data_IF_229420790007
#
_entry.id   IF_229420790007
#
_cell.length_a   1.000
_cell.length_b   1.000
_cell.length_c   1.000
_cell.angle_alpha   90.00
_cell.angle_beta   90.00
_cell.angle_gamma   90.00
#
_symmetry.space_group_name_H-M   'P 1'
#
loop_
_entity.id
_entity.type
_entity.pdbx_description
1 polymer ?
#
# COMPACT_ATOMS: atom_id res chain seq x y z
N UNK A 1 -17.28 5.62 -35.63
CA UNK A 1 -17.66 5.26 -34.41
C UNK A 1 -18.41 3.34 -33.84
N UNK A 2 -17.20 2.66 -33.32
CA UNK A 2 -18.11 0.96 -33.13
C UNK A 2 -18.83 1.40 -31.85
N UNK A 3 -19.87 1.28 -31.75
CA UNK A 3 -21.00 1.08 -30.62
C UNK A 3 -21.27 -0.65 -30.46
N UNK A 4 -20.75 -0.65 -29.37
CA UNK A 4 -20.72 -1.75 -28.35
C UNK A 4 -21.99 -1.31 -27.55
N UNK A 5 -22.38 -3.02 -27.04
CA UNK A 5 -23.27 -3.00 -25.90
C UNK A 5 -22.64 -2.60 -25.07
N UNK A 6 -23.43 -1.35 -23.41
CA UNK A 6 -22.92 -1.27 -22.11
C UNK A 6 -22.22 -2.05 -21.80
N UNK A 7 -20.70 -1.64 -20.63
CA UNK A 7 -19.41 -2.59 -20.21
C UNK A 7 -19.37 -2.09 -18.94
N UNK A 8 -18.00 -2.56 -18.87
CA UNK A 8 -17.27 -2.00 -17.87
C UNK A 8 -16.84 -0.42 -17.94
N UNK A 9 -16.18 -0.45 -19.16
CA UNK A 9 -15.45 0.66 -19.54
C UNK A 9 -16.63 1.84 -20.85
N UNK A 10 -17.75 1.19 -20.90
CA UNK A 10 -18.71 1.77 -21.81
C UNK A 10 -20.05 1.96 -21.27
N UNK A 11 -21.06 3.33 -21.09
CA UNK A 11 -21.63 3.86 -20.83
C UNK A 11 -22.88 4.44 -21.58
N UNK A 12 -23.94 3.87 -22.43
CA UNK A 12 -25.02 4.66 -24.03
C UNK A 12 -25.91 5.08 -22.55
N UNK A 13 -26.43 6.79 -23.18
CA UNK A 13 -27.76 7.02 -22.19
C UNK A 13 -28.00 7.87 -23.75
N UNK A 14 -29.46 7.79 -24.04
CA UNK A 14 -30.28 8.53 -25.11
C UNK A 14 -29.82 10.18 -24.97
N UNK A 15 -30.23 10.67 -24.01
CA UNK A 15 -30.06 12.13 -24.37
C UNK A 15 -29.36 12.56 -22.66
N UNK A 16 -29.28 14.26 -22.53
CA UNK A 16 -28.51 14.61 -21.17
C UNK A 16 -30.17 14.43 -20.34
N UNK A 17 -31.25 14.25 -20.41
CA UNK A 17 -32.22 13.97 -19.22
C UNK A 17 -31.82 13.25 -17.94
N UNK A 18 -30.86 12.10 -18.63
CA UNK A 18 -30.04 11.08 -17.92
C UNK A 18 -28.88 11.48 -17.65
N UNK A 19 -28.61 12.64 -17.27
CA UNK A 19 -27.28 13.26 -16.76
C UNK A 19 -26.63 12.67 -15.41
N UNK A 20 -27.60 12.95 -14.68
CA UNK A 20 -27.10 12.63 -12.80
C UNK A 20 -26.90 11.26 -13.10
N UNK A 21 -27.78 9.89 -14.02
CA UNK A 21 -27.48 8.31 -13.81
C UNK A 21 -25.89 8.30 -14.59
N UNK A 22 -25.63 9.48 -15.83
CA UNK A 22 -24.49 9.15 -16.64
C UNK A 22 -23.20 9.68 -15.62
N UNK A 23 -23.60 10.41 -14.68
CA UNK A 23 -22.02 11.00 -13.91
C UNK A 23 -22.27 9.80 -12.75
N UNK A 24 -23.17 9.18 -12.47
CA UNK A 24 -22.70 8.01 -11.37
C UNK A 24 -21.82 7.24 -11.91
N UNK A 25 -22.25 6.61 -13.11
CA UNK A 25 -21.33 6.13 -14.59
C UNK A 25 -20.00 6.54 -14.33
N UNK A 26 -19.57 8.06 -14.49
CA UNK A 26 -18.74 8.79 -15.00
C UNK A 26 -18.02 8.74 -13.51
N UNK A 27 -18.34 8.76 -12.33
CA UNK A 27 -17.79 8.73 -10.92
C UNK A 27 -17.06 7.53 -10.62
N UNK A 28 -17.70 6.17 -11.18
CA UNK A 28 -17.67 4.92 -11.27
C UNK A 28 -16.23 4.42 -12.37
N UNK A 29 -16.37 5.21 -13.35
CA UNK A 29 -15.28 5.19 -14.37
C UNK A 29 -13.87 5.47 -13.57
N UNK A 30 -13.94 6.68 -13.37
CA UNK A 30 -12.76 7.36 -12.23
C UNK A 30 -12.23 6.68 -11.49
N UNK A 31 -13.19 5.35 -10.54
CA UNK A 31 -12.74 4.81 -9.27
C UNK A 31 -12.70 3.57 -9.72
N UNK A 32 -12.36 2.97 -11.39
CA UNK A 32 -12.56 1.65 -11.50
C UNK A 32 -11.34 1.39 -13.03
N UNK A 33 -11.46 1.14 -14.22
CA UNK A 33 -10.63 1.12 -15.20
C UNK A 33 -10.75 2.26 -16.14
N UNK A 34 -11.17 3.37 -15.92
CA UNK A 34 -11.99 4.19 -16.46
C UNK A 34 -12.85 3.80 -17.98
N UNK A 35 -13.08 4.20 -18.81
CA UNK A 35 -14.28 4.83 -20.12
C UNK A 35 -15.30 6.11 -20.56
N UNK A 36 -15.97 5.65 -21.50
CA UNK A 36 -16.63 6.39 -22.06
C UNK A 36 -17.91 6.50 -21.39
N UNK A 37 -18.41 7.64 -21.53
CA UNK A 37 -19.47 7.95 -21.12
C UNK A 37 -19.93 8.63 -22.26
N UNK A 38 -21.08 8.00 -23.05
CA UNK A 38 -21.81 9.06 -24.46
C UNK A 38 -23.60 8.79 -24.48
N UNK A 39 -24.19 10.30 -24.66
CA UNK A 39 -25.03 11.10 -24.84
C UNK A 39 -25.97 10.85 -26.50
N UNK A 40 -26.41 10.36 -26.70
CA UNK A 40 -27.35 10.34 -28.14
C UNK A 40 -27.50 8.88 -28.98
N UNK A 41 -27.02 7.81 -27.91
CA UNK A 41 -27.09 6.57 -27.87
C UNK A 41 -28.05 6.17 -27.36
N UNK A 42 -28.92 4.78 -28.48
CA UNK A 42 -29.94 4.05 -27.62
C UNK A 42 -29.17 3.09 -26.68
N UNK A 43 -29.51 3.05 -25.65
CA UNK A 43 -28.52 1.65 -25.40
C UNK A 43 -28.72 0.38 -25.95
N UNK A 44 -29.82 0.16 -25.72
CA UNK A 44 -30.66 -1.77 -25.88
C UNK A 44 -30.22 -1.69 -27.68
N UNK A 45 -30.63 -0.94 -28.73
CA UNK A 45 -30.98 -0.70 -29.71
C UNK A 45 -29.33 -0.69 -30.49
N UNK A 46 -29.12 0.20 -30.04
CA UNK A 46 -27.40 0.64 -30.17
C UNK A 46 -27.34 2.19 -31.29
N UNK A 47 -28.95 2.50 -31.14
CA UNK A 47 -28.93 3.41 -32.88
C UNK A 47 -28.78 4.82 -32.16
N UNK A 48 -27.95 5.07 -33.06
CA UNK A 48 -27.49 6.60 -32.92
C UNK A 48 -28.10 7.80 -33.25
N UNK A 49 -28.62 8.66 -32.47
CA UNK A 49 -29.82 9.36 -32.75
C UNK A 49 -29.04 11.01 -32.59
N UNK A 50 -28.29 11.11 -31.51
CA UNK A 50 -27.89 12.53 -31.15
C UNK A 50 -29.18 13.12 -30.26
N UNK A 51 -28.58 14.44 -29.59
CA UNK A 51 -29.89 15.67 -29.30
C UNK A 51 -29.17 16.33 -29.90
N UNK A 52 -30.19 17.53 -29.65
CA UNK A 52 -29.79 19.21 -30.23
C UNK A 52 -28.61 19.18 -28.74
N UNK A 53 -27.61 20.30 -28.91
CA UNK A 53 -26.43 20.91 -28.14
C UNK A 53 -27.23 22.08 -27.81
N UNK A 54 -27.33 22.96 -26.81
CA UNK A 54 -27.84 24.34 -26.40
C UNK A 54 -26.58 24.74 -25.92
N UNK A 55 -26.11 26.01 -25.33
CA UNK A 55 -25.78 26.33 -24.30
C UNK A 55 -25.98 26.15 -23.16
N UNK A 56 -26.92 26.06 -23.15
CA UNK A 56 -27.80 25.18 -21.86
C UNK A 56 -27.40 23.91 -21.52
N UNK A 57 -27.39 22.93 -22.86
CA UNK A 57 -26.68 21.48 -22.64
C UNK A 57 -25.32 21.96 -22.00
N UNK A 58 -24.04 22.68 -22.45
CA UNK A 58 -23.12 22.77 -21.78
C UNK A 58 -23.01 23.18 -21.02
N UNK A 59 -23.69 24.01 -20.05
CA UNK A 59 -23.97 24.03 -19.00
C UNK A 59 -24.20 23.47 -18.17
N UNK A 60 -25.31 22.43 -17.96
CA UNK A 60 -25.64 21.53 -17.31
C UNK A 60 -24.65 20.73 -17.35
N UNK A 61 -23.87 20.21 -18.58
CA UNK A 61 -22.69 19.59 -18.25
C UNK A 61 -21.42 19.56 -17.57
N UNK A 62 -21.56 21.05 -17.87
CA UNK A 62 -20.05 21.52 -16.61
C UNK A 62 -20.48 21.28 -15.39
N UNK A 63 -22.19 21.70 -14.97
CA UNK A 63 -21.97 21.70 -13.68
C UNK A 63 -22.33 20.25 -13.14
N UNK A 64 -22.60 19.58 -13.88
CA UNK A 64 -22.62 17.99 -13.42
C UNK A 64 -21.17 17.80 -13.48
N UNK A 65 -20.38 17.86 -14.10
CA UNK A 65 -19.28 17.79 -13.85
C UNK A 65 -18.50 17.87 -12.45
N UNK A 66 -18.51 19.91 -12.40
CA UNK A 66 -18.34 20.10 -10.84
C UNK A 66 -18.85 19.44 -9.89
N UNK A 67 -19.14 18.69 -10.01
CA UNK A 67 -20.01 17.85 -8.89
C UNK A 67 -19.36 16.50 -8.40
N UNK A 68 -17.83 16.21 -9.31
CA UNK A 68 -17.26 15.31 -8.85
C UNK A 68 -16.09 15.86 -8.45
N UNK A 69 -15.64 14.91 -6.99
CA UNK A 69 -14.65 15.37 -6.38
C UNK A 69 -13.75 14.68 -6.17
N UNK A 70 -12.69 14.26 -6.07
CA UNK A 70 -11.74 15.52 -6.93
C UNK A 70 -11.99 16.04 -7.83
N UNK A 71 -11.98 17.26 -8.35
CA UNK A 71 -12.29 17.86 -9.50
C UNK A 71 -10.91 16.97 -10.65
N UNK A 72 -12.46 16.69 -11.70
CA UNK A 72 -11.48 16.40 -12.67
C UNK A 72 -11.48 16.90 -14.45
N UNK A 73 -10.70 17.25 -15.10
CA UNK A 73 -10.38 18.02 -16.22
C UNK A 73 -10.61 16.78 -17.53
N UNK A 74 -12.42 17.21 -18.07
CA UNK A 74 -12.71 16.64 -18.89
C UNK A 74 -13.09 16.76 -20.58
N UNK A 75 -12.72 16.25 -21.45
CA UNK A 75 -12.85 17.07 -22.55
C UNK A 75 -14.10 16.25 -23.09
N UNK A 76 -14.82 17.09 -23.69
CA UNK A 76 -16.30 16.68 -24.17
C UNK A 76 -16.02 16.72 -25.66
N UNK A 77 -16.69 16.30 -26.26
CA UNK A 77 -16.48 16.19 -27.65
C UNK A 77 -17.78 15.91 -28.12
N UNK A 78 -18.07 16.66 -29.03
CA UNK A 78 -19.69 17.00 -29.72
C UNK A 78 -19.70 16.38 -31.22
N UNK A 79 -20.24 15.32 -31.44
CA UNK A 79 -20.19 14.69 -32.60
C UNK A 79 -21.32 14.76 -33.47
N UNK A 80 -21.10 15.48 -34.72
CA UNK A 80 -22.46 15.88 -35.16
C UNK A 80 -23.28 14.09 -36.25
N UNK A 81 -24.35 14.48 -36.04
CA UNK A 81 -24.93 12.94 -36.68
C UNK A 81 -25.32 12.90 -37.82
N UNK A 82 -24.63 12.75 -38.71
CA UNK A 82 -25.40 12.63 -40.02
C UNK A 82 -26.72 12.66 -40.67
N UNK A 83 -26.79 11.16 -40.19
CA UNK A 83 -28.51 11.09 -40.10
C UNK A 83 -29.67 11.99 -39.79
N UNK A 84 -28.96 12.88 -38.65
CA UNK A 84 -30.27 13.62 -38.01
C UNK A 84 -29.74 14.97 -37.95
N UNK A 85 -29.65 15.48 -38.85
CA UNK A 85 -28.99 17.45 -38.70
C UNK A 85 -29.32 18.41 -37.86
N UNK A 86 -28.39 18.79 -36.92
CA UNK A 86 -28.56 19.34 -35.87
C UNK A 86 -28.41 19.00 -34.88
N UNK A 87 -28.49 17.30 -34.95
CA UNK A 87 -28.23 16.50 -33.45
C UNK A 87 -26.76 16.48 -33.53
N UNK A 88 -26.49 15.77 -32.29
CA UNK A 88 -24.64 15.84 -31.62
C UNK A 88 -24.79 14.76 -30.95
N UNK A 89 -23.81 13.61 -31.07
CA UNK A 89 -23.52 12.42 -29.82
C UNK A 89 -22.05 13.62 -29.40
N UNK A 90 -22.72 13.47 -27.70
CA UNK A 90 -21.90 13.60 -27.06
C UNK A 90 -20.74 12.90 -25.93
N UNK A 91 -19.54 12.71 -26.30
CA UNK A 91 -18.93 11.97 -25.48
C UNK A 91 -17.99 12.55 -24.82
N UNK A 92 -17.66 11.51 -23.37
CA UNK A 92 -16.78 11.85 -22.55
C UNK A 92 -15.98 10.65 -21.95
N UNK A 93 -14.75 11.23 -21.87
CA UNK A 93 -13.27 9.64 -21.48
C UNK A 93 -13.04 10.27 -19.88
N UNK A 94 -13.39 9.24 -19.35
CA UNK A 94 -12.90 9.31 -17.70
C UNK A 94 -11.41 8.59 -17.52
N UNK A 95 -10.08 8.95 -17.39
CA UNK A 95 -9.36 7.92 -16.73
C UNK A 95 -10.03 7.10 -15.72
N UNK A 96 -8.97 5.69 -15.60
CA UNK A 96 -8.92 5.21 -14.84
C UNK A 96 -8.33 5.02 -13.11
N UNK A 97 -8.93 4.72 -12.07
CA UNK A 97 -8.57 5.04 -10.83
C UNK A 97 -6.56 4.62 -10.76
N UNK A 98 -5.87 5.33 -10.27
CA UNK A 98 -4.60 4.65 -9.78
C UNK A 98 -4.25 4.17 -8.79
N UNK A 99 -3.49 3.29 -7.99
CA UNK A 99 -3.08 3.05 -6.57
C UNK A 99 -2.64 4.02 -5.70
N UNK A 100 -3.06 4.67 -4.94
CA UNK A 100 -2.79 6.06 -4.12
C UNK A 100 -2.76 7.29 -4.48
N UNK A 101 -3.93 7.31 -5.56
CA UNK A 101 -4.73 8.70 -5.71
C UNK A 101 -5.85 8.80 -5.12
N UNK A 102 -6.50 10.04 -4.55
CA UNK A 102 -8.12 10.00 -3.67
C UNK A 102 -8.86 8.97 -4.79
N UNK A 103 -9.86 8.51 -3.95
CA UNK A 103 -10.96 7.64 -4.73
C UNK A 103 -11.97 9.01 -4.99
N UNK A 104 -12.16 9.23 -5.86
CA UNK A 104 -13.87 9.75 -6.31
C UNK A 104 -15.23 9.52 -5.88
N UNK A 105 -15.61 10.71 -6.23
CA UNK A 105 -16.95 10.69 -5.08
C UNK A 105 -17.88 11.68 -6.02
N UNK A 106 -19.02 11.70 -6.61
CA UNK A 106 -20.15 12.45 -7.08
C UNK A 106 -21.08 12.92 -6.11
N UNK A 107 -21.17 14.41 -5.77
CA UNK A 107 -22.13 14.51 -4.94
C UNK A 107 -21.90 14.03 -3.11
N UNK A 108 -20.12 13.81 -3.22
CA UNK A 108 -20.02 12.90 -1.61
C UNK A 108 -20.11 11.37 -1.76
N UNK A 109 -20.98 10.98 -2.96
CA UNK A 109 -20.77 9.42 -2.95
C UNK A 109 -20.00 8.98 -3.58
N UNK A 110 -19.50 8.04 -3.56
CA UNK A 110 -18.08 7.13 -4.40
C UNK A 110 -18.99 5.87 -4.87
N UNK A 111 -18.82 5.75 -6.25
CA UNK A 111 -19.68 5.11 -7.23
C UNK A 111 -18.12 3.83 -7.88
N UNK A 112 -18.35 2.91 -7.97
CA UNK A 112 -17.67 1.84 -8.89
C UNK A 112 -18.26 0.84 -9.57
N UNK A 113 -18.19 0.32 -10.61
CA UNK A 113 -18.08 -0.44 -11.90
C UNK A 113 -18.16 -1.98 -11.40
N UNK A 114 -19.53 -2.99 -11.73
CA UNK A 114 -19.29 -4.38 -10.93
C UNK A 114 -20.04 -4.42 -12.96
N UNK A 115 -18.94 -4.96 -13.71
CA UNK A 115 -19.39 -5.51 -14.95
C UNK A 115 -20.10 -4.55 -15.38
N UNK A 116 -20.69 -4.07 -15.95
CA UNK A 116 -21.97 -3.56 -16.65
C UNK A 116 -22.65 -2.19 -15.69
N UNK A 117 -22.70 -2.70 -14.44
CA UNK A 117 -23.39 -2.09 -13.78
C UNK A 117 -22.82 -1.09 -12.51
N UNK A 118 -23.36 0.12 -12.18
CA UNK A 118 -22.68 1.38 -11.70
C UNK A 118 -23.29 1.09 -9.79
N UNK A 119 -22.62 0.81 -9.00
CA UNK A 119 -23.17 0.63 -7.92
C UNK A 119 -22.63 1.55 -6.62
N UNK A 120 -22.75 1.57 -5.74
CA UNK A 120 -21.90 2.83 -4.51
C UNK A 120 -20.73 1.66 -4.35
N UNK A 121 -20.05 2.38 -3.97
CA UNK A 121 -19.03 1.54 -3.02
C UNK A 121 -18.96 1.13 -2.36
N UNK A 122 -18.51 0.14 -1.53
CA UNK A 122 -18.35 -0.09 -0.09
C UNK A 122 -17.59 0.50 0.69
N UNK A 123 -17.93 0.77 1.82
CA UNK A 123 -17.26 1.90 2.81
C UNK A 123 -15.70 1.70 2.84
N UNK A 124 -16.19 0.05 3.25
CA UNK A 124 -14.36 -0.66 3.44
C UNK A 124 -13.20 -0.24 2.43
N UNK A 125 -13.64 -0.48 0.99
CA UNK A 125 -13.19 0.07 -0.04
C UNK A 125 -12.93 1.05 -0.18
N UNK A 126 -13.96 2.00 -0.18
CA UNK A 126 -13.84 3.59 0.24
C UNK A 126 -12.60 3.96 1.46
N UNK A 127 -12.53 3.71 1.58
CA UNK A 127 -11.70 3.98 3.55
C UNK A 127 -10.06 3.49 3.35
N UNK A 128 -9.86 2.20 2.15
CA UNK A 128 -8.88 1.20 1.94
C UNK A 128 -7.75 2.55 0.81
N UNK A 129 -8.67 2.75 0.10
CA UNK A 129 -7.97 3.98 -1.01
C UNK A 129 -8.08 5.39 0.11
N UNK A 130 -8.11 6.09 0.54
CA UNK A 130 -8.03 6.66 1.27
C UNK A 130 -7.15 6.48 2.02
N UNK A 131 -6.84 5.77 2.85
CA UNK A 131 -5.88 5.21 3.26
C UNK A 131 -4.47 5.40 2.36
N UNK A 132 -4.47 4.59 1.84
CA UNK A 132 -3.28 4.27 0.11
C UNK A 132 -3.41 6.05 0.34
N UNK A 133 -3.94 6.82 -0.09
CA UNK A 133 -3.98 7.98 -0.87
C UNK A 133 -2.52 9.13 0.13
N UNK A 134 -3.08 8.76 1.75
CA UNK A 134 -2.28 9.52 2.42
C UNK A 134 -1.64 8.66 3.69
N UNK A 135 -0.76 7.56 3.26
CA UNK A 135 -0.28 6.60 4.09
C UNK A 135 0.64 7.55 4.70
N UNK A 136 0.94 8.64 5.53
CA UNK A 136 1.52 9.66 6.46
C UNK A 136 1.05 9.72 7.47
N UNK A 137 -0.36 10.20 6.61
CA UNK A 137 -1.24 10.57 7.83
C UNK A 137 -2.43 9.78 8.19
N UNK A 138 -2.41 8.55 7.63
CA UNK A 138 -3.76 7.46 7.97
C UNK A 138 -3.03 6.23 8.21
N UNK A 139 -1.26 5.97 8.36
CA UNK A 139 -1.06 5.07 8.41
C UNK A 139 -1.45 4.51 10.35
N UNK A 140 -1.28 3.09 10.19
CA UNK A 140 -1.39 3.18 12.03
C UNK A 140 0.13 3.28 12.81
N UNK A 141 1.35 3.20 11.98
CA UNK A 141 2.33 3.18 12.63
C UNK A 141 2.63 5.27 12.71
N UNK A 142 1.58 5.76 11.95
CA UNK A 142 1.61 7.20 12.49
C UNK A 142 0.71 7.63 13.46
N UNK A 143 -0.26 6.46 13.90
CA UNK A 143 -1.42 7.05 14.83
C UNK A 143 -0.94 7.02 16.53
N UNK A 144 -1.40 7.56 17.37
CA UNK A 144 -0.64 7.83 19.08
C UNK A 144 -1.29 6.51 19.25
N UNK A 145 -0.47 5.87 20.20
CA UNK A 145 -0.19 4.40 20.53
C UNK A 145 -1.51 4.52 21.98
N UNK A 146 -2.25 3.42 21.69
CA UNK A 146 -2.72 3.20 23.13
C UNK A 146 -2.48 2.43 23.91
N UNK A 147 -2.52 3.84 25.63
CA UNK A 147 -1.78 2.85 26.75
C UNK A 147 -0.42 2.96 27.07
N UNK A 148 0.92 3.39 25.99
CA UNK A 148 1.74 3.75 25.76
C UNK A 148 2.13 5.27 26.31
N UNK A 149 3.39 5.34 27.29
CA UNK A 149 4.12 6.51 27.28
C UNK A 149 5.68 6.21 26.92
N UNK A 150 6.34 7.61 27.07
CA UNK A 150 7.54 7.61 26.94
C UNK A 150 8.36 6.25 28.04
N UNK A 151 7.87 6.51 29.00
CA UNK A 151 8.51 5.23 29.80
C UNK A 151 8.48 3.63 29.40
N UNK A 152 7.86 3.40 29.01
CA UNK A 152 7.44 2.18 28.18
C UNK A 152 8.57 2.18 26.60
N UNK A 153 9.10 3.12 26.78
CA UNK A 153 10.17 2.93 25.54
C UNK A 153 11.77 2.69 25.66
N UNK A 154 12.15 1.79 25.69
CA UNK A 154 13.67 1.35 25.45
C UNK A 154 14.60 2.15 25.06
N UNK A 155 15.00 3.20 26.06
CA UNK A 155 16.40 3.75 25.91
C UNK A 155 17.39 3.47 25.07
N UNK A 156 18.10 2.45 25.13
CA UNK A 156 19.21 1.77 24.85
C UNK A 156 18.81 1.72 23.33
N UNK A 157 17.64 1.06 22.86
CA UNK A 157 17.28 0.89 21.74
C UNK A 157 17.44 2.24 20.70
N UNK A 158 16.63 3.18 20.83
CA UNK A 158 16.67 4.64 20.80
C UNK A 158 18.02 5.31 20.75
N UNK A 159 18.84 4.86 21.78
CA UNK A 159 20.73 5.61 21.17
C UNK A 159 21.30 4.47 20.71
N UNK A 160 20.97 3.61 20.64
CA UNK A 160 21.46 2.80 19.30
C UNK A 160 21.19 3.58 18.26
N UNK A 161 19.90 3.37 17.76
CA UNK A 161 19.56 4.14 16.47
C UNK A 161 20.65 5.23 16.32
N UNK A 162 20.35 6.28 17.04
CA UNK A 162 20.91 8.04 16.78
C UNK A 162 22.68 7.69 17.01
N UNK A 163 23.38 6.46 17.50
CA UNK A 163 24.83 5.90 17.00
C UNK A 163 25.03 5.68 16.01
N UNK A 164 24.21 4.58 15.49
CA UNK A 164 24.60 4.11 13.83
C UNK A 164 23.91 5.20 13.45
N UNK A 165 23.50 5.82 13.29
CA UNK A 165 22.96 7.21 12.08
C UNK A 165 24.23 8.00 12.17
N UNK A 166 24.76 8.33 13.42
CA UNK A 166 26.19 8.89 13.62
C UNK A 166 27.01 8.60 12.89
N UNK A 167 27.36 7.38 12.99
CA UNK A 167 28.72 6.80 12.57
C UNK A 167 28.49 6.13 10.77
N UNK A 168 27.06 5.73 10.40
CA UNK A 168 26.44 5.70 9.06
C UNK A 168 26.57 7.44 8.49
N UNK A 169 26.83 8.24 9.34
CA UNK A 169 27.22 9.63 8.35
C UNK A 169 25.32 10.43 8.11
N UNK A 170 24.29 9.74 8.53
CA UNK A 170 23.12 9.93 7.94
C UNK A 170 22.68 11.11 9.05
N UNK A 171 23.11 11.40 10.13
CA UNK A 171 22.74 12.31 10.96
C UNK A 171 23.86 12.68 11.80
N UNK A 172 24.12 14.42 12.32
CA UNK A 172 25.13 15.07 12.74
C UNK A 172 25.18 14.39 13.93
N UNK A 173 26.83 14.84 14.21
CA UNK A 173 27.36 14.12 15.36
C UNK A 173 26.48 14.61 16.66
N UNK A 174 26.30 16.17 17.06
CA UNK A 174 25.12 16.31 17.82
C UNK A 174 24.24 15.70 17.67
N UNK A 175 23.48 15.30 17.03
CA UNK A 175 22.29 13.81 17.75
C UNK A 175 22.34 13.33 19.13
N UNK A 176 23.70 12.96 18.92
CA UNK A 176 24.27 12.51 20.24
C UNK A 176 23.63 13.32 21.93
N UNK A 177 23.75 14.33 22.50
CA UNK A 177 23.53 15.20 23.09
C UNK A 177 22.15 15.71 23.01
N UNK A 178 21.37 15.59 21.83
CA UNK A 178 19.86 15.76 22.18
C UNK A 178 18.68 14.96 22.74
N UNK A 179 18.24 15.17 23.69
CA UNK A 179 17.13 14.90 24.26
C UNK A 179 16.24 13.31 23.48
N UNK A 180 16.24 12.88 24.02
CA UNK A 180 15.10 11.79 23.37
C UNK A 180 14.16 11.81 23.21
N UNK A 181 13.19 12.76 23.79
CA UNK A 181 11.87 13.19 23.33
C UNK A 181 11.51 14.48 22.22
N UNK A 182 12.81 15.01 21.82
CA UNK A 182 13.35 15.94 20.64
C UNK A 182 13.80 15.13 19.49
N UNK A 183 14.16 14.31 20.05
CA UNK A 183 14.60 13.11 18.62
C UNK A 183 13.41 12.56 18.13
N UNK A 184 12.61 12.04 18.68
CA UNK A 184 11.43 11.27 18.65
C UNK A 184 10.11 12.10 17.94
N UNK A 185 10.39 13.53 18.38
CA UNK A 185 9.25 14.61 17.62
C UNK A 185 9.68 14.78 16.74
N UNK A 186 11.56 14.63 16.38
CA UNK A 186 11.78 15.31 15.10
C UNK A 186 11.74 14.01 13.45
N UNK A 187 11.76 12.50 14.50
CA UNK A 187 11.44 11.57 13.48
C UNK A 187 9.84 11.27 13.67
N UNK A 188 9.08 12.06 14.19
CA UNK A 188 7.25 12.09 14.35
C UNK A 188 7.09 10.90 15.17
N UNK A 189 8.17 10.04 15.61
CA UNK A 189 7.34 9.26 16.37
C UNK A 189 6.50 9.32 18.18
N UNK A 190 6.63 10.78 18.13
CA UNK A 190 5.99 11.50 19.16
C UNK A 190 5.09 12.49 18.84
N UNK A 191 4.20 12.48 19.52
CA UNK A 191 3.08 13.61 18.50
C UNK A 191 2.00 13.79 20.19
N UNK A 192 2.06 15.16 20.62
CA UNK A 192 1.67 15.48 21.83
C UNK A 192 1.95 15.01 23.33
N UNK A 193 3.39 14.48 23.53
CA UNK A 193 3.89 14.32 24.31
C UNK A 193 3.38 12.23 24.00
N UNK A 194 2.66 11.79 23.67
CA UNK A 194 2.46 10.58 23.26
C UNK A 194 3.04 9.87 22.55
N UNK A 195 3.72 8.38 22.61
CA UNK A 195 4.54 7.96 21.66
C UNK A 195 3.32 7.46 20.11
N UNK A 196 3.69 7.16 18.80
CA UNK A 196 3.05 6.86 18.11
C UNK A 196 3.23 5.03 17.81
N UNK A 197 2.16 4.53 17.25
CA UNK A 197 2.60 3.02 17.39
C UNK A 197 3.49 2.77 16.26
N UNK A 198 4.16 3.40 15.49
CA UNK A 198 5.47 3.29 15.11
C UNK A 198 6.76 3.14 16.44
N UNK A 199 6.69 4.07 17.01
CA UNK A 199 7.63 4.33 18.03
C UNK A 199 7.30 3.35 19.43
N UNK A 200 6.52 2.18 19.36
CA UNK A 200 5.78 1.46 20.30
C UNK A 200 6.47 0.25 19.23
N UNK A 201 6.35 -0.16 18.22
CA UNK A 201 6.84 -1.11 17.10
C UNK A 201 8.86 -0.88 16.96
N UNK A 202 9.07 0.03 16.96
CA UNK A 202 10.64 0.16 17.00
C UNK A 202 11.47 0.10 18.97
N UNK A 203 10.51 0.50 19.71
CA UNK A 203 11.51 0.85 21.16
C UNK A 203 10.56 0.31 22.00
N UNK A 204 9.38 -0.12 21.95
CA UNK A 204 8.69 -0.59 23.33
C UNK A 204 8.55 -1.58 24.25
N UNK A 205 9.15 -1.84 25.53
CA UNK A 205 9.46 -2.97 26.36
C UNK A 205 8.06 -3.02 26.63
N UNK A 206 6.84 -2.46 26.44
CA UNK A 206 5.46 -2.73 26.71
C UNK A 206 4.55 -3.04 25.78
N UNK A 207 4.79 -4.71 25.18
CA UNK A 207 3.87 -4.98 24.20
C UNK A 207 2.43 -5.82 24.57
N UNK A 208 2.08 -5.59 25.20
CA UNK A 208 1.13 -6.39 25.83
C UNK A 208 -0.45 -6.47 25.07
N UNK A 209 -0.42 -5.13 24.60
CA UNK A 209 -1.59 -5.19 24.13
C UNK A 209 -1.26 -5.22 22.44
N UNK A 210 -0.31 -5.26 22.03
CA UNK A 210 0.56 -5.81 20.25
C UNK A 210 0.57 -7.01 19.96
N UNK A 211 -0.29 -8.01 19.77
CA UNK A 211 -0.14 -9.31 19.43
C UNK A 211 0.76 -9.66 18.17
N UNK A 212 0.63 -8.74 17.36
CA UNK A 212 1.53 -9.08 16.28
C UNK A 212 2.72 -8.62 16.38
N UNK A 213 3.71 -7.85 17.45
CA UNK A 213 4.75 -8.08 17.80
C UNK A 213 5.86 -9.04 17.94
N UNK A 214 5.47 -10.34 17.46
CA UNK A 214 5.60 -11.63 17.39
C UNK A 214 6.48 -12.10 15.82
N UNK A 215 7.52 -13.00 16.29
CA UNK A 215 8.15 -13.93 15.61
C UNK A 215 8.13 -15.23 15.68
N UNK A 216 7.81 -15.87 14.71
CA UNK A 216 7.86 -17.49 14.60
C UNK A 216 9.01 -17.90 14.01
N UNK A 217 9.66 -19.23 14.41
CA UNK A 217 10.61 -19.37 13.87
C UNK A 217 11.01 -20.92 14.17
N UNK A 218 11.33 -21.49 13.05
CA UNK A 218 11.63 -23.36 12.50
C UNK A 218 12.30 -24.07 12.19
N UNK A 219 13.11 -24.62 12.71
CA UNK A 219 14.35 -25.86 11.89
C UNK A 219 13.38 -26.85 11.49
N UNK A 220 13.16 -27.08 10.16
CA UNK A 220 12.51 -28.37 9.81
C UNK A 220 13.47 -28.96 9.63
N UNK A 221 13.48 -30.79 9.62
CA UNK A 221 13.94 -31.72 8.76
C UNK A 221 13.52 -31.66 7.45
N UNK A 222 14.15 -32.07 6.41
CA UNK A 222 14.86 -32.31 5.03
C UNK A 222 13.78 -30.93 4.30
N UNK A 223 13.21 -31.00 3.39
CA UNK A 223 12.53 -30.02 2.74
C UNK A 223 10.51 -29.68 2.90
N UNK A 224 10.24 -30.08 3.73
CA UNK A 224 9.16 -30.02 4.05
C UNK A 224 8.82 -29.72 5.55
N UNK A 225 7.57 -29.57 5.97
CA UNK A 225 6.78 -28.67 7.39
C UNK A 225 6.39 -30.01 8.19
N UNK A 226 6.67 -31.10 7.91
CA UNK A 226 6.35 -32.49 8.24
C UNK A 226 6.97 -32.45 10.08
N UNK A 227 8.51 -32.53 9.90
CA UNK A 227 9.43 -32.34 11.90
C UNK A 227 10.04 -31.19 11.59
N UNK A 228 9.76 -30.75 12.92
CA UNK A 228 10.98 -30.05 13.29
C UNK A 228 12.02 -30.09 14.34
N UNK A 229 13.22 -29.59 14.54
CA UNK A 229 13.84 -29.66 15.15
C UNK A 229 14.18 -28.45 16.50
N UNK A 230 13.69 -27.33 16.24
CA UNK A 230 13.30 -26.48 17.23
C UNK A 230 12.53 -25.52 16.52
N UNK A 231 11.46 -24.96 17.33
CA UNK A 231 10.90 -24.34 16.72
C UNK A 231 10.37 -22.92 18.40
N UNK A 232 10.45 -21.67 17.42
CA UNK A 232 10.75 -21.06 18.89
C UNK A 232 9.83 -19.74 18.52
N UNK A 233 9.43 -18.89 19.37
CA UNK A 233 8.04 -17.64 19.84
C UNK A 233 8.86 -16.90 20.40
N UNK A 234 8.80 -15.58 19.98
CA UNK A 234 9.75 -14.63 20.34
C UNK A 234 8.56 -13.21 20.35
N UNK A 235 8.26 -12.02 21.36
CA UNK A 235 7.80 -11.36 21.53
C UNK A 235 8.50 -10.18 21.66
N UNK A 236 8.48 -9.28 21.37
CA UNK A 236 9.44 -7.86 21.45
C UNK A 236 9.06 -6.74 20.18
N UNK A 237 9.94 -5.31 20.86
CA UNK A 237 9.61 -4.90 19.67
C UNK A 237 10.98 -4.76 18.18
N UNK A 238 10.46 -4.36 17.20
CA UNK A 238 11.69 -4.42 16.06
C UNK A 238 12.80 -4.99 16.30
N UNK A 239 13.55 -4.33 17.20
CA UNK A 239 15.19 -4.27 17.58
C UNK A 239 15.19 -6.13 18.20
N UNK A 240 14.31 -6.48 19.25
CA UNK A 240 14.59 -7.55 19.66
C UNK A 240 14.00 -8.83 18.79
N UNK A 241 13.27 -8.68 18.04
CA UNK A 241 12.62 -9.75 16.79
C UNK A 241 13.69 -9.65 15.70
N UNK A 242 14.48 -8.69 15.55
CA UNK A 242 15.33 -8.78 14.71
C UNK A 242 16.85 -9.46 15.27
N UNK A 243 17.08 -9.52 16.42
CA UNK A 243 18.29 -10.07 17.17
C UNK A 243 17.74 -11.39 17.38
N UNK A 244 16.73 -11.82 17.92
CA UNK A 244 15.74 -12.59 17.77
C UNK A 244 16.29 -13.71 16.62
N UNK A 245 15.92 -13.05 15.12
CA UNK A 245 15.55 -13.77 14.32
C UNK A 245 17.29 -14.02 13.54
N UNK A 246 17.92 -13.43 13.95
CA UNK A 246 19.47 -13.16 13.36
C UNK A 246 20.49 -14.22 14.31
N UNK A 247 19.91 -14.55 15.37
CA UNK A 247 20.67 -15.48 16.42
C UNK A 247 20.22 -16.93 16.01
N UNK A 248 18.80 -17.05 15.60
CA UNK A 248 18.21 -18.30 15.40
C UNK A 248 19.12 -18.65 13.78
N UNK A 249 19.36 -17.82 12.69
CA UNK A 249 20.15 -18.21 11.56
C UNK A 249 21.28 -18.52 12.19
N UNK A 250 21.77 -17.79 13.01
CA UNK A 250 23.26 -18.65 13.38
C UNK A 250 23.25 -20.03 14.28
N UNK A 251 22.20 -19.91 14.76
CA UNK A 251 22.04 -21.41 15.45
C UNK A 251 21.92 -22.74 14.53
N UNK A 252 21.22 -22.02 13.48
CA UNK A 252 20.53 -23.36 12.52
C UNK A 252 21.32 -23.33 10.98
N UNK A 253 22.02 -22.61 11.02
CA UNK A 253 22.80 -22.74 9.50
C UNK A 253 24.31 -23.01 9.69
N UNK A 254 24.69 -23.44 8.67
CA UNK A 254 25.93 -23.65 8.97
C UNK A 254 27.32 -23.05 9.12
N UNK A 255 28.11 -22.90 9.48
CA UNK A 255 29.38 -21.83 9.18
C UNK A 255 31.02 -22.63 8.27
N UNK A 256 30.66 -22.35 7.15
CA UNK A 256 32.15 -22.56 6.47
C UNK A 256 33.14 -21.90 7.12
N UNK A 257 34.21 -22.41 6.58
CA UNK A 257 35.54 -21.43 6.96
C UNK A 257 36.70 -21.78 6.32
N UNK A 258 36.73 -20.81 5.58
CA UNK A 258 38.58 -20.55 4.67
C UNK A 258 39.41 -20.34 5.58
N UNK A 259 40.58 -21.46 4.46
CA UNK A 259 41.72 -20.76 5.51
C UNK A 259 42.65 -20.41 4.26
N UNK A 260 42.62 -19.13 4.68
CA UNK A 260 43.90 -18.58 3.19
C UNK A 260 45.08 -18.50 4.09
N UNK A 261 46.15 -18.75 3.33
CA UNK A 261 47.75 -18.77 3.09
C UNK A 261 47.70 -17.10 3.65
N UNK A 262 47.23 -16.14 4.36
CA UNK A 262 47.72 -14.85 4.65
C UNK A 262 47.13 -14.55 5.38
N UNK A 263 46.51 -15.19 6.28
CA UNK A 263 45.79 -14.81 7.47
C UNK A 263 45.79 -16.06 8.88
N UNK A 264 46.34 -15.91 9.60
CA UNK A 264 46.11 -16.91 11.12
C UNK A 264 44.45 -16.92 11.35
N UNK A 265 43.73 -16.03 11.09
CA UNK A 265 42.31 -16.01 11.11
C UNK A 265 41.65 -16.82 10.28
N UNK A 266 40.61 -17.46 10.61
CA UNK A 266 39.92 -18.47 9.72
C UNK A 266 38.60 -17.10 9.50
N UNK A 267 38.60 -17.59 8.22
CA UNK A 267 37.44 -16.55 7.44
C UNK A 267 36.16 -17.19 7.80
N UNK A 268 35.17 -17.39 8.45
CA UNK A 268 34.01 -17.94 8.84
C UNK A 268 33.15 -17.15 8.50
N UNK A 269 32.06 -17.96 7.12
CA UNK A 269 30.75 -17.27 6.69
C UNK A 269 29.79 -18.75 6.79
N UNK A 270 28.98 -17.92 6.97
CA UNK A 270 27.20 -18.77 6.85
C UNK A 270 27.29 -19.05 5.22
N UNK A 271 26.58 -20.67 5.65
CA UNK A 271 26.85 -20.99 4.42
C UNK A 271 25.02 -19.82 2.93
N UNK A 272 24.40 -19.15 4.09
CA UNK A 272 23.31 -17.98 3.16
C UNK A 272 24.52 -16.77 4.09
N UNK A 273 24.57 -15.56 3.05
CA UNK A 273 25.60 -14.52 3.23
C UNK A 273 24.87 -14.01 4.26
N UNK A 274 25.46 -13.28 5.55
CA UNK A 274 24.92 -12.33 6.94
C UNK A 274 23.97 -11.30 6.76
N UNK A 275 24.69 -10.63 4.92
CA UNK A 275 23.72 -9.02 5.20
C UNK A 275 22.87 -9.80 4.37
N UNK A 276 22.46 -10.50 3.68
CA UNK A 276 21.55 -10.99 3.10
C UNK A 276 20.53 -11.60 3.69
N UNK A 277 20.67 -12.42 4.76
CA UNK A 277 19.61 -12.70 5.54
C UNK A 277 19.02 -11.64 6.71
N UNK A 278 20.44 -10.91 6.80
CA UNK A 278 20.08 -9.37 8.05
C UNK A 278 18.85 -8.70 7.04
N UNK A 279 19.19 -8.21 5.79
CA UNK A 279 18.30 -7.37 4.69
C UNK A 279 16.90 -7.86 4.53
N UNK A 280 16.68 -8.96 4.07
CA UNK A 280 15.73 -9.59 4.11
C UNK A 280 14.76 -9.74 5.58
N UNK A 281 15.87 -10.22 6.68
CA UNK A 281 14.97 -9.62 7.74
C UNK A 281 14.10 -8.82 7.92
N UNK A 282 15.34 -7.41 7.86
CA UNK A 282 14.29 -5.64 7.96
C UNK A 282 13.61 -6.05 7.09
N UNK A 283 13.74 -6.11 5.83
CA UNK A 283 12.54 -6.17 4.95
C UNK A 283 10.86 -6.65 5.41
N UNK A 284 10.93 -7.71 5.73
CA UNK A 284 10.05 -8.65 6.24
C UNK A 284 9.36 -8.07 7.48
N UNK A 285 10.31 -7.38 8.68
CA UNK A 285 9.80 -6.48 9.50
C UNK A 285 9.08 -5.31 9.17
N UNK A 286 9.69 -5.01 7.80
CA UNK A 286 9.64 -3.11 7.40
C UNK A 286 7.80 -2.89 7.19
N UNK A 287 7.88 -4.20 5.73
CA UNK A 287 7.02 -4.15 5.02
C UNK A 287 5.84 -5.18 5.22
N UNK A 288 5.45 -5.27 6.25
CA UNK A 288 4.76 -6.10 6.91
C UNK A 288 3.10 -5.07 6.99
N UNK A 289 2.02 -5.65 7.12
CA UNK A 289 0.80 -4.79 7.42
C UNK A 289 0.94 -5.07 8.98
N UNK A 290 1.20 -3.60 9.73
CA UNK A 290 1.34 -3.96 10.94
C UNK A 290 -0.16 -3.40 11.78
N UNK A 291 -1.25 -3.05 10.84
CA UNK A 291 -2.35 -2.72 11.47
C UNK A 291 -2.83 -4.95 11.48
N UNK A 292 -2.67 -5.57 11.05
CA UNK A 292 -3.20 -7.28 11.21
C UNK A 292 -2.40 -7.48 12.10
N UNK A 293 -3.36 -7.09 13.52
CA UNK A 293 -2.71 -7.62 14.83
C UNK A 293 -2.80 -9.28 14.68
N UNK A 294 -3.29 -9.80 13.91
CA UNK A 294 -3.62 -11.63 14.15
C UNK A 294 -2.88 -11.84 13.47
N UNK A 295 -1.98 -11.77 12.34
CA UNK A 295 -0.94 -12.25 11.79
C UNK A 295 0.44 -11.53 12.43
N UNK A 296 2.01 -12.86 11.92
CA UNK A 296 2.48 -12.72 12.44
C UNK A 296 3.72 -13.39 11.45
N UNK A 297 4.60 -12.64 11.54
CA UNK A 297 6.48 -13.02 10.66
C UNK A 297 6.86 -14.26 10.88
N UNK A 298 7.58 -14.91 10.04
CA UNK A 298 7.78 -16.04 10.48
C UNK A 298 9.17 -16.37 9.68
N UNK A 299 10.35 -17.51 10.27
CA UNK A 299 11.47 -17.41 9.76
C UNK A 299 11.13 -19.44 9.46
N UNK A 300 11.25 -19.88 8.19
CA UNK A 300 11.42 -21.28 8.29
C UNK A 300 13.04 -21.78 7.44
N UNK A 301 13.65 -22.93 8.39
CA UNK A 301 14.88 -22.88 8.02
C UNK A 301 14.95 -24.79 7.29
N UNK A 302 14.60 -25.13 6.40
CA UNK A 302 15.02 -26.49 5.76
C UNK A 302 16.27 -26.86 4.97
N UNK A 303 16.39 -28.16 4.66
CA UNK A 303 17.74 -28.25 4.24
C UNK A 303 18.63 -28.12 3.17
N UNK A 304 17.65 -27.35 2.51
CA UNK A 304 17.51 -26.67 1.45
C UNK A 304 17.45 -25.45 0.87
N UNK A 305 16.88 -24.76 1.85
CA UNK A 305 16.32 -23.47 1.66
C UNK A 305 15.79 -22.54 3.22
N UNK A 306 16.01 -20.95 3.01
CA UNK A 306 15.84 -20.54 4.43
C UNK A 306 14.29 -19.65 3.48
N UNK A 307 13.37 -19.78 4.66
CA UNK A 307 11.75 -18.76 4.07
C UNK A 307 11.84 -18.13 5.23
N UNK A 308 11.35 -16.67 4.43
CA UNK A 308 11.15 -15.20 5.93
C UNK A 308 9.56 -14.94 5.03
N UNK A 309 8.79 -14.83 6.06
CA UNK A 309 7.47 -14.62 5.73
C UNK A 309 7.06 -13.50 6.31
N UNK A 310 6.53 -12.67 6.04
CA UNK A 310 5.63 -11.07 6.45
C UNK A 310 4.02 -11.37 5.90
N UNK A 311 3.17 -10.77 6.60
CA UNK A 311 1.89 -10.80 5.94
C UNK A 311 1.89 -9.14 6.03
N UNK A 312 2.29 -8.79 4.49
CA UNK A 312 2.85 -7.52 3.49
C UNK A 312 1.76 -8.24 2.08
N UNK A 313 1.35 -7.09 1.52
CA UNK A 313 1.05 -7.02 0.99
C UNK A 313 1.93 -6.28 -0.49
N UNK A 314 2.64 -6.69 -1.87
CA UNK A 314 3.22 -6.15 -2.84
C UNK A 314 2.16 -4.62 -3.66
N UNK A 315 3.87 -3.79 -3.40
CA UNK A 315 2.59 -2.64 -4.63
C UNK A 315 2.52 -3.05 -5.86
N UNK A 316 0.75 -2.65 -6.30
CA UNK A 316 0.41 -3.37 -7.37
C UNK A 316 1.08 -3.29 -8.53
N UNK A 317 2.17 -2.00 -8.63
CA UNK A 317 3.47 -2.66 -9.79
C UNK A 317 4.33 -3.45 -9.87
N UNK A 318 4.33 -4.44 -8.74
CA UNK A 318 5.66 -5.44 -8.58
C UNK A 318 4.35 -6.68 -8.38
N UNK A 319 4.64 -7.51 -9.19
CA UNK A 319 4.48 -9.09 -9.63
C UNK A 319 5.27 -10.09 -8.68
N UNK A 320 5.25 -11.35 -9.05
CA UNK A 320 6.15 -12.62 -8.60
C UNK A 320 7.47 -12.05 -10.23
N UNK A 321 6.84 -12.02 -11.11
CA UNK A 321 7.58 -11.85 -12.25
C UNK A 321 8.51 -10.51 -12.34
N UNK A 322 8.04 -9.84 -11.62
CA UNK A 322 8.41 -8.14 -12.20
C UNK A 322 9.86 -8.22 -10.90
N UNK A 323 9.32 -8.53 -9.58
CA UNK A 323 10.12 -8.53 -8.76
C UNK A 323 11.75 -8.70 -8.84
N UNK A 324 11.92 -9.86 -9.87
CA UNK A 324 13.46 -9.75 -9.86
C UNK A 324 13.96 -8.84 -10.78
N UNK A 325 12.99 -7.79 -11.54
CA UNK A 325 13.74 -6.79 -12.34
C UNK A 325 14.22 -5.30 -11.33
N UNK A 326 14.89 -4.16 -11.83
CA UNK A 326 14.71 -2.81 -11.07
C UNK A 326 14.02 -2.56 -11.03
N UNK A 327 13.00 -2.18 -9.91
CA UNK A 327 12.47 -1.48 -9.30
C UNK A 327 12.80 -0.91 -8.06
N UNK A 328 11.83 0.94 -7.86
CA UNK A 328 12.01 1.72 -7.19
C UNK A 328 11.36 1.21 -5.59
N UNK A 329 12.43 1.16 -4.72
CA UNK A 329 11.55 0.70 -3.05
C UNK A 329 10.96 2.16 -2.36
N UNK A 330 9.74 2.30 -2.57
CA UNK A 330 8.67 2.99 -1.60
C UNK A 330 8.79 3.41 -0.18
#
# INVERSE_FOLDING_TARGET
MIVSDESRILELKKTTGELKDGMHSACAFLNTEGGWLIFGVTPKSLKIVGQEVTDNTQREIALALAGLEPAVDVHVEYVDVPDYPGNKVIAMHFDGWVWGERPHTFHGCPYYKVESTTKVMPHEMYDERILAHRPQIYSWEGQMADGITLADLNEKHIKGCIRLGVEGGRIPASAISVPIEETLVKWKLLKNGVPTNGATMLFSDNIDEYPQFRLRMARFVGTDKNEFIDNQRVEGCFFDLLDAGMAFFFKHLNLGGKITNHSLQREEHLEVPYKALREALINSLCHRQWEKYNLTNSIAIYDDRVEIANPGIFPLQITPETIKESHESY
#
